data_IF_348743020510
#
_entry.id   IF_348743020510
#
_cell.length_a   1.000
_cell.length_b   1.000
_cell.length_c   1.000
_cell.angle_alpha   90.00
_cell.angle_beta   90.00
_cell.angle_gamma   90.00
#
_symmetry.space_group_name_H-M   'P 1'
#
loop_
_entity.id
_entity.type
_entity.pdbx_description
1 polymer ?
#
# COMPACT_ATOMS: atom_id res chain seq x y z
N UNK A 1 16.17 11.04 -14.75
CA UNK A 1 15.52 9.86 -13.68
C UNK A 1 15.53 10.14 -12.51
N UNK A 2 14.91 11.41 -11.85
CA UNK A 2 14.42 11.65 -10.83
C UNK A 2 13.67 10.43 -10.39
N UNK A 3 12.48 10.92 -11.01
CA UNK A 3 11.15 10.34 -10.34
C UNK A 3 11.15 8.33 -9.64
N UNK A 4 12.07 7.94 -10.13
CA UNK A 4 12.13 6.39 -9.72
C UNK A 4 13.12 5.73 -8.56
N UNK A 5 13.97 7.31 -8.22
CA UNK A 5 14.67 7.43 -7.36
C UNK A 5 13.68 8.04 -6.18
N UNK A 6 12.84 8.93 -6.16
CA UNK A 6 11.52 8.83 -5.08
C UNK A 6 10.64 7.80 -4.96
N UNK A 7 10.14 6.96 -5.30
CA UNK A 7 9.37 6.16 -5.55
C UNK A 7 10.09 5.13 -4.53
N UNK A 8 11.41 4.73 -4.65
CA UNK A 8 12.30 4.27 -3.34
C UNK A 8 12.13 4.39 -2.17
N UNK A 9 12.47 5.85 -2.00
CA UNK A 9 12.57 6.60 -0.30
C UNK A 9 10.89 7.02 -0.15
N UNK A 10 10.08 6.89 -0.76
CA UNK A 10 8.77 6.67 -0.39
C UNK A 10 8.24 5.86 0.00
N UNK A 11 8.50 4.43 -0.78
CA UNK A 11 8.66 3.32 0.00
C UNK A 11 9.00 2.38 1.54
N UNK A 12 10.22 3.00 1.73
CA UNK A 12 11.09 3.30 2.93
C UNK A 12 10.25 4.29 3.56
N UNK A 13 9.85 5.06 3.14
CA UNK A 13 9.24 5.89 4.37
C UNK A 13 8.48 5.27 5.07
N UNK A 14 7.45 5.21 4.01
CA UNK A 14 5.84 4.35 4.13
C UNK A 14 6.04 3.06 5.23
N UNK A 15 6.95 2.65 4.70
CA UNK A 15 7.03 1.45 5.62
C UNK A 15 7.35 1.45 7.04
N UNK A 16 8.29 2.62 7.39
CA UNK A 16 8.77 3.16 8.78
C UNK A 16 7.61 3.41 9.39
N UNK A 17 6.43 4.82 8.40
CA UNK A 17 5.51 5.01 8.73
C UNK A 17 4.24 4.03 9.79
N UNK A 18 4.29 3.06 9.07
CA UNK A 18 2.93 2.05 9.48
C UNK A 18 3.53 1.43 10.73
N UNK A 19 5.42 1.02 11.05
CA UNK A 19 5.61 0.56 11.98
C UNK A 19 5.57 1.26 13.22
N UNK A 20 6.24 2.43 12.85
CA UNK A 20 5.91 3.73 14.22
C UNK A 20 4.43 4.11 14.66
N UNK A 21 3.55 3.77 13.49
CA UNK A 21 2.05 3.74 14.43
C UNK A 21 1.46 2.52 15.03
N UNK A 22 2.01 1.28 14.46
CA UNK A 22 1.69 0.24 14.79
C UNK A 22 2.58 -0.12 16.58
N UNK A 23 3.62 -0.02 16.67
CA UNK A 23 4.61 0.15 17.80
C UNK A 23 4.26 1.26 18.87
N UNK A 24 2.96 2.38 18.12
CA UNK A 24 2.61 3.36 19.14
C UNK A 24 1.43 3.41 19.48
N UNK A 25 0.49 2.30 19.05
CA UNK A 25 -0.81 2.58 19.28
C UNK A 25 -1.18 0.81 19.69
N UNK A 26 -0.33 -0.01 19.34
CA UNK A 26 -0.38 -0.99 19.78
C UNK A 26 0.59 -1.82 20.93
N UNK A 27 0.36 -2.22 22.03
CA UNK A 27 1.15 -2.52 23.39
C UNK A 27 2.33 -2.76 23.29
N UNK A 28 3.49 -2.42 23.60
CA UNK A 28 5.09 -2.81 23.60
C UNK A 28 4.87 -4.09 24.62
N UNK A 29 4.88 -5.07 23.81
CA UNK A 29 5.40 -6.37 24.90
C UNK A 29 4.83 -7.57 23.88
N UNK A 30 4.00 -7.52 22.75
CA UNK A 30 3.79 -8.62 22.04
C UNK A 30 4.34 -8.64 20.43
N UNK A 31 5.66 -9.02 20.34
CA UNK A 31 6.32 -8.46 19.07
C UNK A 31 5.84 -9.18 18.08
N UNK A 32 5.30 -10.18 18.31
CA UNK A 32 5.00 -11.46 17.26
C UNK A 32 3.06 -10.80 16.83
N UNK A 33 2.43 -10.64 17.77
CA UNK A 33 1.44 -9.79 17.43
C UNK A 33 1.35 -8.36 16.48
N UNK A 34 2.34 -7.55 17.06
CA UNK A 34 2.67 -6.61 15.93
C UNK A 34 2.89 -6.22 14.97
N UNK A 35 3.86 -7.52 14.42
CA UNK A 35 4.14 -7.98 12.95
C UNK A 35 2.58 -8.84 12.46
N UNK A 36 2.08 -9.80 12.91
CA UNK A 36 1.20 -9.85 12.52
C UNK A 36 0.19 -8.55 12.29
N UNK A 37 0.10 -7.68 13.20
CA UNK A 37 -0.79 -6.91 12.83
C UNK A 37 -0.41 -5.75 11.62
N UNK A 38 1.19 -5.26 11.61
CA UNK A 38 1.65 -5.04 10.16
C UNK A 38 1.44 -5.68 9.22
N UNK A 39 1.26 -6.95 8.94
CA UNK A 39 1.27 -7.97 7.81
C UNK A 39 -0.15 -7.71 7.12
N UNK A 40 -1.03 -7.67 8.22
CA UNK A 40 -2.68 -7.63 7.93
C UNK A 40 -3.10 -6.02 6.96
N UNK A 41 -2.60 -5.06 8.18
CA UNK A 41 -2.83 -3.95 7.26
C UNK A 41 -1.95 -3.27 5.71
N UNK A 42 -0.43 -4.50 6.12
CA UNK A 42 -0.08 -4.04 4.75
C UNK A 42 -1.04 -4.91 3.82
N UNK A 43 -1.11 -5.83 3.52
CA UNK A 43 -1.43 -6.79 2.46
C UNK A 43 -2.78 -5.90 2.41
N UNK A 44 -3.80 -5.52 3.46
CA UNK A 44 -5.46 -5.01 3.10
C UNK A 44 -5.20 -3.40 2.30
N UNK A 45 -4.19 -2.66 2.88
CA UNK A 45 -4.34 -2.05 1.84
C UNK A 45 -3.51 -1.80 0.37
N UNK A 46 -2.30 -2.99 0.24
CA UNK A 46 -1.69 -2.84 -0.50
C UNK A 46 -3.05 -3.77 -1.64
N UNK A 47 -3.86 -4.91 -1.63
CA UNK A 47 -4.86 -4.99 -2.30
C UNK A 47 -6.04 -4.20 -2.26
N UNK A 48 -6.35 -3.07 -1.75
CA UNK A 48 -7.25 -2.23 -2.08
C UNK A 48 -6.54 -1.16 -2.83
N UNK A 49 -5.43 -1.25 -2.87
CA UNK A 49 -4.52 -0.21 -4.07
C UNK A 49 -4.77 -0.76 -5.37
N UNK A 50 -4.60 -2.49 -5.55
CA UNK A 50 -4.70 -2.82 -6.34
C UNK A 50 -6.11 -3.22 -7.35
N UNK A 51 -7.00 -3.24 -6.24
CA UNK A 51 -8.36 -3.18 -7.35
C UNK A 51 -8.64 -1.92 -7.29
N UNK A 52 -8.48 -0.88 -6.51
CA UNK A 52 -8.34 0.71 -7.16
C UNK A 52 -8.07 0.84 -8.67
N UNK A 53 -6.74 0.60 -9.00
CA UNK A 53 -6.11 0.27 -9.96
C UNK A 53 -6.09 -0.44 -11.01
N UNK A 54 -7.08 -2.00 -10.79
CA UNK A 54 -7.84 -2.74 -11.79
C UNK A 54 -9.31 -2.14 -12.29
N UNK A 55 -9.71 -0.99 -11.41
CA UNK A 55 -11.41 -0.51 -11.84
C UNK A 55 -11.06 0.58 -12.10
N UNK A 56 -9.90 1.09 -12.49
CA UNK A 56 -9.17 2.19 -13.23
C UNK A 56 -9.12 1.57 -14.81
N UNK A 57 -8.16 1.13 -14.66
CA UNK A 57 -7.65 -0.05 -16.17
C UNK A 57 -8.63 -0.36 -17.15
N UNK A 58 -9.84 -0.93 -15.85
CA UNK A 58 -11.13 -1.65 -16.81
C UNK A 58 -12.13 -0.61 -17.65
N UNK A 59 -11.95 1.17 -17.18
CA UNK A 59 -12.32 1.77 -17.38
C UNK A 59 -12.06 2.62 -18.45
N UNK A 60 -11.04 2.26 -18.86
CA UNK A 60 -9.62 3.29 -19.77
C UNK A 60 -10.15 2.02 -20.91
N UNK A 61 -10.19 0.69 -20.72
CA UNK A 61 -10.37 -0.27 -21.76
C UNK A 61 -11.63 -0.44 -22.38
N UNK A 62 -12.60 0.29 -21.51
CA UNK A 62 -14.16 0.55 -22.01
C UNK A 62 -14.29 1.23 -22.91
N UNK A 63 -13.57 3.12 -22.11
CA UNK A 63 -13.52 3.91 -22.90
C UNK A 63 -13.13 3.74 -24.47
N UNK A 64 -11.77 2.86 -24.68
CA UNK A 64 -11.60 2.87 -26.00
C UNK A 64 -12.25 2.18 -26.61
N UNK A 65 -12.72 0.95 -26.34
CA UNK A 65 -13.73 0.14 -27.05
C UNK A 65 -14.82 1.02 -27.85
N UNK A 66 -15.84 1.92 -27.10
CA UNK A 66 -16.51 2.70 -27.42
C UNK A 66 -16.19 3.90 -28.52
N UNK A 67 -15.06 3.97 -28.83
CA UNK A 67 -14.22 5.29 -29.52
C UNK A 67 -14.19 4.53 -30.76
N UNK A 68 -13.71 2.78 -30.93
CA UNK A 68 -14.02 2.73 -32.64
C UNK A 68 -15.24 2.31 -32.65
#
# INVERSE_FOLDING_TARGET
MLTSAFGLVAALAWNDLIKRVIDRYISPGSGVISQLIYAVIVTTLLVAMTIEMGKIAEKFADEEEKKE
#
